data_IF_058949026880
#
_entry.id   IF_058949026880
#
_cell.length_a   1.000
_cell.length_b   1.000
_cell.length_c   1.000
_cell.angle_alpha   90.00
_cell.angle_beta   90.00
_cell.angle_gamma   90.00
#
_symmetry.space_group_name_H-M   'P 1'
#
loop_
_entity.id
_entity.type
_entity.pdbx_description
1 polymer ?
#
# COMPACT_ATOMS: atom_id res chain seq x y z
N UNK A 1 -21.30 6.62 -38.64
CA UNK A 1 -20.59 7.23 -37.74
C UNK A 1 -19.77 6.27 -37.22
N UNK A 2 -18.87 6.04 -36.62
CA UNK A 2 -18.20 4.77 -35.49
C UNK A 2 -18.40 5.77 -33.88
N UNK A 3 -19.37 4.99 -33.28
CA UNK A 3 -19.89 5.49 -32.14
C UNK A 3 -18.37 4.85 -30.86
N UNK A 4 -17.67 5.89 -30.75
CA UNK A 4 -16.60 5.82 -29.47
C UNK A 4 -17.05 5.36 -28.25
N UNK A 5 -16.53 3.92 -28.20
CA UNK A 5 -16.92 3.17 -26.80
C UNK A 5 -16.13 3.56 -25.76
N UNK A 6 -16.19 4.88 -25.13
CA UNK A 6 -15.41 5.28 -23.96
C UNK A 6 -15.58 4.05 -23.04
N UNK A 7 -14.81 3.50 -22.11
CA UNK A 7 -14.33 2.82 -21.14
C UNK A 7 -15.07 3.85 -20.34
N UNK A 8 -15.89 3.38 -19.27
CA UNK A 8 -15.98 3.56 -17.94
C UNK A 8 -15.73 3.33 -16.67
N UNK A 9 -14.30 3.90 -16.18
CA UNK A 9 -13.28 3.50 -15.16
C UNK A 9 -13.32 4.19 -13.84
N UNK A 10 -13.75 3.40 -13.13
CA UNK A 10 -13.98 3.96 -11.38
C UNK A 10 -12.83 2.99 -10.68
N UNK A 11 -11.48 3.24 -10.14
CA UNK A 11 -10.55 2.16 -9.57
C UNK A 11 -9.90 2.96 -8.08
N UNK A 12 -10.04 2.70 -7.48
CA UNK A 12 -9.27 3.05 -6.09
C UNK A 12 -8.36 1.90 -6.06
N UNK A 13 -7.14 2.47 -5.37
CA UNK A 13 -6.26 1.33 -4.79
C UNK A 13 -5.74 2.01 -3.61
N UNK A 14 -5.69 2.05 -2.52
CA UNK A 14 -5.19 2.51 -0.70
C UNK A 14 -4.22 1.59 -0.23
N UNK A 15 -3.50 2.18 0.42
CA UNK A 15 -2.38 1.36 1.48
C UNK A 15 -3.03 2.64 2.61
N UNK A 16 -3.03 1.57 3.55
CA UNK A 16 -3.40 2.15 5.31
C UNK A 16 -3.30 1.34 6.40
N UNK A 17 -3.92 2.13 7.75
CA UNK A 17 -4.43 1.52 8.52
C UNK A 17 -5.89 1.02 9.22
N UNK A 18 -5.98 0.23 9.49
CA UNK A 18 -7.35 0.33 10.42
C UNK A 18 -7.48 1.13 11.39
N UNK A 19 -8.63 2.29 11.56
CA UNK A 19 -8.92 2.63 12.53
C UNK A 19 -9.52 2.43 13.75
N UNK A 20 -10.39 1.47 13.28
CA UNK A 20 -10.99 0.76 13.76
C UNK A 20 -11.38 -0.26 14.22
N UNK A 21 -11.53 -1.72 14.55
CA UNK A 21 -12.29 -2.78 14.85
C UNK A 21 -13.32 -2.58 13.14
N UNK A 22 -12.99 -4.08 12.23
CA UNK A 22 -13.93 -4.29 10.88
C UNK A 22 -15.38 -4.74 12.25
N UNK A 23 -16.40 -4.55 11.40
CA UNK A 23 -17.74 -4.80 11.67
C UNK A 23 -18.28 -5.25 11.02
N UNK A 24 -19.03 -6.78 11.14
CA UNK A 24 -20.43 -7.61 9.90
C UNK A 24 -21.63 -6.65 10.01
N UNK A 25 -22.57 -6.28 9.21
CA UNK A 25 -23.35 -5.67 9.39
C UNK A 25 -24.71 -6.68 8.26
N UNK A 26 -25.79 -6.42 8.32
CA UNK A 26 -26.78 -7.12 7.37
C UNK A 26 -27.32 -6.15 6.46
N UNK A 27 -27.39 -5.99 5.19
CA UNK A 27 -28.24 -4.69 5.04
C UNK A 27 -29.92 -5.57 4.96
N UNK A 28 -30.67 -4.37 5.64
CA UNK A 28 -32.02 -5.04 6.24
C UNK A 28 -32.99 -4.78 4.84
N UNK A 29 -32.53 -4.32 3.37
CA UNK A 29 -33.26 -4.69 2.21
C UNK A 29 -33.06 -5.90 1.72
N UNK A 30 -31.75 -6.36 1.46
CA UNK A 30 -31.16 -7.29 0.68
C UNK A 30 -30.57 -8.72 1.47
N UNK A 31 -30.71 -8.32 3.38
CA UNK A 31 -30.20 -9.47 3.93
C UNK A 31 -29.01 -10.01 3.79
N UNK A 32 -28.41 -9.08 2.89
CA UNK A 32 -26.41 -9.50 2.55
C UNK A 32 -25.91 -9.16 3.56
N UNK A 33 -25.10 -9.70 3.98
CA UNK A 33 -24.23 -9.28 5.06
C UNK A 33 -22.73 -8.36 3.95
N UNK A 34 -22.50 -7.41 5.40
CA UNK A 34 -21.49 -6.22 4.19
C UNK A 34 -20.13 -6.43 5.72
N UNK A 35 -18.63 -6.60 5.41
CA UNK A 35 -17.99 -5.93 6.09
C UNK A 35 -17.81 -4.32 6.11
N UNK A 36 -17.86 -3.64 6.97
CA UNK A 36 -17.28 -2.39 7.36
C UNK A 36 -16.14 -1.81 7.86
N UNK A 37 -15.61 -1.16 7.31
CA UNK A 37 -14.44 -1.25 8.28
C UNK A 37 -13.44 0.42 7.86
N UNK A 38 -12.67 1.30 8.41
CA UNK A 38 -12.44 2.28 8.88
C UNK A 38 -10.74 2.56 8.14
N UNK A 39 -10.39 2.95 7.14
CA UNK A 39 -8.91 3.34 6.86
C UNK A 39 -8.42 4.86 7.15
N UNK A 40 -7.22 4.53 7.75
CA UNK A 40 -6.42 5.97 7.81
C UNK A 40 -5.13 5.82 6.83
N UNK A 41 -5.27 6.73 5.99
CA UNK A 41 -3.99 6.89 4.93
C UNK A 41 -3.25 8.15 4.99
N UNK A 42 -1.76 8.40 5.08
CA UNK A 42 -1.26 9.58 5.69
C UNK A 42 -0.50 9.54 3.77
N UNK A 43 -0.48 11.13 3.51
CA UNK A 43 0.46 12.05 2.81
C UNK A 43 1.27 12.63 3.04
N UNK A 44 2.40 12.80 3.31
CA UNK A 44 3.34 13.58 3.38
C UNK A 44 3.47 14.94 2.39
N UNK A 45 3.86 15.70 2.86
CA UNK A 45 4.41 16.87 1.80
C UNK A 45 5.30 17.89 2.19
N UNK A 46 5.77 18.52 1.91
CA UNK A 46 6.79 19.77 2.20
C UNK A 46 6.18 20.84 1.76
N UNK A 47 5.74 22.13 2.28
CA UNK A 47 4.97 23.66 1.98
C UNK A 47 5.87 24.44 2.85
N UNK A 48 6.66 25.17 2.02
CA UNK A 48 7.30 26.35 2.83
C UNK A 48 8.69 26.03 3.80
N UNK A 49 8.93 25.16 3.48
CA UNK A 49 10.08 24.57 4.11
C UNK A 49 9.75 23.72 5.47
N UNK A 50 8.80 23.23 5.60
CA UNK A 50 8.10 22.71 6.53
C UNK A 50 7.27 21.23 6.41
N UNK A 51 8.23 20.52 6.51
CA UNK A 51 7.21 18.87 6.49
C UNK A 51 5.81 18.55 7.11
N UNK A 52 5.09 18.31 6.38
CA UNK A 52 3.23 18.25 6.79
C UNK A 52 3.23 17.08 6.02
N UNK A 53 2.03 16.44 7.11
CA UNK A 53 1.47 15.46 7.10
C UNK A 53 0.16 15.42 7.10
N UNK A 54 -1.05 15.13 5.88
CA UNK A 54 -2.30 15.08 5.82
C UNK A 54 -2.69 13.71 5.83
N UNK A 55 -3.70 13.25 6.57
CA UNK A 55 -4.35 11.86 6.69
C UNK A 55 -5.71 12.39 6.17
N UNK A 56 -6.14 11.07 5.46
CA UNK A 56 -7.24 10.85 5.17
C UNK A 56 -8.10 9.94 5.72
N UNK A 57 -8.79 9.55 6.18
CA UNK A 57 -9.92 8.99 6.64
C UNK A 57 -11.32 8.15 5.70
N UNK A 58 -11.18 7.16 5.25
CA UNK A 58 -12.07 6.93 4.14
C UNK A 58 -12.57 5.53 4.68
N UNK A 59 -14.18 5.39 4.54
CA UNK A 59 -14.73 3.88 4.87
C UNK A 59 -14.55 3.21 4.00
N UNK A 60 -14.58 1.93 4.07
CA UNK A 60 -14.74 1.19 3.40
C UNK A 60 -15.29 -0.04 3.31
N UNK A 61 -16.09 -0.78 2.26
CA UNK A 61 -17.17 -1.85 2.56
C UNK A 61 -16.97 -2.61 1.24
N UNK A 62 -16.88 -3.79 1.93
CA UNK A 62 -16.96 -5.08 1.68
C UNK A 62 -17.98 -6.15 1.87
N UNK A 63 -17.61 -6.88 -0.05
CA UNK A 63 -19.53 -7.41 0.21
C UNK A 63 -18.78 -8.86 -0.32
N UNK A 64 -17.62 -9.25 -0.16
CA UNK A 64 -17.68 -10.69 -0.84
C UNK A 64 -17.82 -11.55 0.23
N UNK A 65 -16.93 -13.22 -0.39
CA UNK A 65 -17.19 -14.29 0.30
C UNK A 65 -16.27 -14.59 1.16
N UNK A 66 -14.99 -13.47 1.43
CA UNK A 66 -14.41 -13.95 2.78
C UNK A 66 -14.83 -12.54 3.90
N UNK A 67 -16.32 -12.20 4.04
CA UNK A 67 -16.32 -11.61 5.05
C UNK A 67 -15.96 -12.03 7.11
N UNK A 68 -16.24 -13.26 7.23
CA UNK A 68 -16.33 -13.87 8.49
C UNK A 68 -14.93 -13.80 8.65
N UNK A 69 -13.77 -14.46 7.83
CA UNK A 69 -12.23 -14.66 7.84
C UNK A 69 -11.89 -12.76 8.15
N UNK A 70 -12.15 -12.32 7.27
CA UNK A 70 -11.39 -10.81 7.33
C UNK A 70 -12.29 -10.01 8.54
N UNK A 71 -13.27 -10.58 8.99
CA UNK A 71 -13.61 -9.89 10.54
C UNK A 71 -12.99 -10.29 11.44
N UNK A 72 -12.35 -10.93 11.56
CA UNK A 72 -11.41 -11.93 12.69
C UNK A 72 -10.09 -10.87 12.63
N UNK A 73 -8.79 -11.24 11.11
CA UNK A 73 -8.53 -10.27 10.93
C UNK A 73 -8.14 -8.92 11.34
N UNK A 74 -9.29 -8.18 10.52
CA UNK A 74 -9.04 -6.70 10.29
C UNK A 74 -9.39 -5.88 11.66
N UNK A 75 -8.39 -5.91 12.48
CA UNK A 75 -8.81 -4.95 13.99
C UNK A 75 -8.28 -3.61 13.97
N UNK A 76 -7.91 -3.00 14.53
CA UNK A 76 -7.84 -1.64 14.76
C UNK A 76 -6.00 -1.58 15.33
N UNK A 77 -5.36 -0.87 13.59
CA UNK A 77 -3.45 -0.47 13.66
C UNK A 77 -3.80 -1.56 12.11
N UNK A 78 -4.34 -2.61 12.07
CA UNK A 78 -3.96 -3.79 10.98
C UNK A 78 -3.76 -2.97 9.59
N UNK A 79 -2.52 -2.77 8.89
CA UNK A 79 -1.81 -2.06 7.69
C UNK A 79 -2.33 -3.52 6.19
N UNK A 80 -3.07 -2.61 5.77
CA UNK A 80 -4.33 -3.34 4.56
C UNK A 80 -3.54 -2.48 3.24
N UNK A 81 -4.17 -2.94 2.03
CA UNK A 81 -4.11 -2.48 0.91
C UNK A 81 -5.79 -2.95 0.49
N UNK A 82 -6.43 -1.95 0.01
CA UNK A 82 -7.81 -1.72 -0.79
C UNK A 82 -7.74 -1.53 -2.38
N UNK A 83 -8.49 -2.33 -3.05
CA UNK A 83 -8.81 -2.25 -4.06
C UNK A 83 -10.34 -1.83 -4.84
N UNK A 84 -10.97 -1.36 -5.21
CA UNK A 84 -11.88 -0.89 -5.11
C UNK A 84 -12.52 0.41 -6.11
N UNK A 85 -13.73 0.76 -5.82
CA UNK A 85 -14.18 1.87 -6.63
C UNK A 85 -14.34 2.60 -5.54
N UNK A 86 -14.86 4.41 -6.26
CA UNK A 86 -15.57 5.14 -5.36
C UNK A 86 -16.53 5.05 -5.39
N UNK A 87 -17.45 5.07 -4.39
CA UNK A 87 -18.84 5.66 -4.13
C UNK A 87 -19.30 6.90 -3.60
N UNK A 88 -20.01 7.65 -4.23
CA UNK A 88 -20.64 8.71 -3.14
C UNK A 88 -22.20 7.94 -2.73
N UNK A 89 -22.62 8.74 -1.63
CA UNK A 89 -23.97 8.22 -1.39
C UNK A 89 -24.60 9.70 -0.69
N UNK A 90 -25.46 9.60 -0.74
CA UNK A 90 -26.73 10.84 -0.13
C UNK A 90 -27.37 10.07 1.09
N UNK A 91 -27.31 10.27 2.11
CA UNK A 91 -28.54 10.25 3.17
C UNK A 91 -28.96 10.83 4.10
N UNK A 92 -30.16 11.13 4.79
CA UNK A 92 -30.26 11.84 5.65
C UNK A 92 -30.00 11.45 7.06
N UNK A 93 -29.59 12.66 7.98
CA UNK A 93 -29.28 12.30 9.19
C UNK A 93 -30.59 12.24 10.30
N UNK A 94 -30.42 12.01 11.40
CA UNK A 94 -31.59 11.94 12.20
C UNK A 94 -32.30 13.46 12.45
N UNK A 95 -31.38 14.53 12.01
CA UNK A 95 -32.35 15.71 12.28
C UNK A 95 -32.81 16.36 10.46
N UNK A 96 -33.35 15.69 10.20
CA UNK A 96 -33.81 15.85 9.19
C UNK A 96 -32.97 16.46 7.71
N UNK A 97 -31.17 15.99 7.78
CA UNK A 97 -30.43 17.37 6.95
C UNK A 97 -29.95 16.29 6.11
N UNK A 98 -29.58 16.65 4.67
CA UNK A 98 -28.57 16.03 3.55
C UNK A 98 -27.17 16.36 4.06
N UNK A 99 -26.70 14.70 3.85
CA UNK A 99 -25.24 14.78 3.97
C UNK A 99 -25.09 13.68 2.96
N UNK A 100 -23.55 13.98 2.66
CA UNK A 100 -23.26 13.00 1.28
C UNK A 100 -22.13 12.55 2.19
N UNK A 101 -21.57 11.60 1.53
CA UNK A 101 -20.12 10.64 2.05
C UNK A 101 -19.52 10.09 0.84
N UNK A 102 -18.53 9.84 0.87
CA UNK A 102 -17.86 9.27 0.07
C UNK A 102 -17.49 8.13 0.60
N UNK A 103 -17.24 6.92 0.08
CA UNK A 103 -16.96 5.70 0.46
C UNK A 103 -16.33 4.88 -0.78
N UNK A 104 -15.56 3.63 0.03
CA UNK A 104 -15.00 2.26 -1.41
C UNK A 104 -15.67 1.33 -0.85
N UNK A 105 -16.41 0.82 -2.23
CA UNK A 105 -16.71 -0.21 -2.45
C UNK A 105 -15.70 -1.32 -2.53
N UNK A 106 -14.74 -2.17 -1.96
CA UNK A 106 -13.92 -3.27 -1.62
C UNK A 106 -14.10 -4.31 -3.03
N UNK A 107 -13.38 -4.26 -3.98
CA UNK A 107 -13.23 -5.51 -4.24
C UNK A 107 -12.33 -6.67 -4.33
N UNK A 108 -11.15 -6.01 -3.73
CA UNK A 108 -10.12 -7.18 -3.08
C UNK A 108 -9.24 -6.40 -1.72
N UNK A 109 -9.21 -7.09 -0.96
CA UNK A 109 -8.32 -6.71 0.51
C UNK A 109 -6.75 -7.46 0.36
N UNK A 110 -5.82 -6.67 0.33
CA UNK A 110 -4.34 -7.39 0.72
C UNK A 110 -3.89 -6.96 2.04
N UNK A 111 -3.72 -7.97 2.70
CA UNK A 111 -3.18 -8.25 4.07
C UNK A 111 -1.38 -7.83 3.86
N UNK A 112 -1.22 -7.27 4.88
CA UNK A 112 -0.21 -7.25 4.77
C UNK A 112 0.69 -7.63 6.09
N UNK A 113 1.10 -8.72 5.87
CA UNK A 113 1.66 -9.14 7.38
C UNK A 113 2.77 -8.58 7.52
N UNK A 114 3.35 -8.22 9.40
CA UNK A 114 4.82 -7.50 9.06
C UNK A 114 5.55 -9.34 9.88
N UNK A 115 6.40 -9.57 8.85
CA UNK A 115 7.05 -10.68 8.63
C UNK A 115 8.18 -10.15 10.00
N UNK A 116 7.70 -10.98 11.07
CA UNK A 116 8.38 -10.87 12.11
C UNK A 116 10.14 -11.42 12.15
N UNK A 117 10.95 -10.51 11.48
CA UNK A 117 12.69 -11.11 11.17
C UNK A 117 12.59 -11.36 12.70
N UNK A 118 12.14 -12.33 13.72
CA UNK A 118 12.37 -13.21 14.43
C UNK A 118 13.85 -13.79 13.80
N UNK A 119 14.87 -13.01 13.17
CA UNK A 119 16.29 -13.94 12.52
C UNK A 119 16.62 -13.77 14.34
N UNK A 120 17.10 -15.02 14.74
CA UNK A 120 18.02 -15.52 15.88
C UNK A 120 19.33 -14.74 14.85
N UNK A 121 19.62 -13.59 15.36
CA UNK A 121 21.23 -13.05 15.11
C UNK A 121 21.72 -14.45 15.34
N UNK A 122 22.48 -15.58 14.60
CA UNK A 122 23.51 -16.07 14.93
C UNK A 122 24.62 -15.17 14.92
N UNK A 123 25.58 -15.19 16.09
CA UNK A 123 26.80 -14.57 16.04
C UNK A 123 27.56 -14.31 14.88
N UNK A 124 28.37 -13.74 14.08
CA UNK A 124 28.76 -14.10 12.92
C UNK A 124 29.81 -15.00 13.65
N UNK A 125 30.36 -16.25 12.92
CA UNK A 125 31.65 -16.84 13.28
C UNK A 125 32.87 -16.05 13.52
N UNK A 126 33.24 -16.36 14.62
CA UNK A 126 34.79 -16.47 15.11
C UNK A 126 35.30 -16.38 13.92
N UNK A 127 36.43 -15.15 13.56
CA UNK A 127 37.54 -15.13 12.60
C UNK A 127 38.17 -16.38 12.72
N UNK A 128 38.21 -17.30 12.15
CA UNK A 128 39.36 -18.62 12.12
C UNK A 128 40.09 -18.03 10.99
N UNK A 129 41.46 -17.92 11.43
CA UNK A 129 43.07 -17.63 11.50
C UNK A 129 43.17 -18.31 10.24
N UNK A 130 42.61 -17.45 8.78
CA UNK A 130 43.13 -17.40 7.27
C UNK A 130 44.06 -15.99 7.17
N UNK A 131 45.00 -15.93 7.75
CA UNK A 131 45.93 -15.13 7.27
C UNK A 131 47.24 -15.85 6.56
N UNK A 132 47.57 -15.17 5.21
CA UNK A 132 48.13 -16.23 4.19
C UNK A 132 47.39 -16.67 3.04
N UNK A 133 47.04 -16.16 2.06
CA UNK A 133 47.70 -15.52 0.76
C UNK A 133 47.28 -14.11 0.26
N UNK A 134 47.45 -12.99 -0.10
CA UNK A 134 47.35 -12.11 -0.51
C UNK A 134 47.88 -12.46 -1.93
N UNK A 135 47.26 -13.13 -2.84
CA UNK A 135 47.30 -12.67 -4.59
C UNK A 135 48.05 -11.08 -4.53
N UNK A 136 49.17 -10.81 -4.85
CA UNK A 136 49.71 -9.67 -5.34
C UNK A 136 49.11 -9.31 -6.75
N UNK A 137 48.24 -8.06 -6.48
CA UNK A 137 47.61 -7.95 -8.11
C UNK A 137 48.92 -6.89 -8.69
N UNK A 138 49.53 -7.49 -9.79
CA UNK A 138 49.85 -6.73 -10.62
C UNK A 138 49.61 -5.82 -11.50
N UNK A 139 49.49 -4.68 -11.65
CA UNK A 139 48.87 -4.23 -12.68
C UNK A 139 50.03 -4.14 -13.85
N UNK A 140 49.86 -4.59 -14.94
CA UNK A 140 51.13 -4.31 -16.64
C UNK A 140 49.94 -2.97 -17.03
N UNK A 141 50.25 -1.74 -17.06
CA UNK A 141 49.67 -1.16 -17.74
C UNK A 141 50.96 -0.68 -18.83
N UNK A 142 50.32 -1.63 -19.95
CA UNK A 142 51.42 -1.26 -21.08
C UNK A 142 50.46 0.31 -21.89
N UNK A 143 51.61 1.06 -21.80
CA UNK A 143 51.05 2.27 -22.12
C UNK A 143 51.00 2.07 -23.94
N UNK A 144 49.79 1.53 -24.20
CA UNK A 144 49.65 2.32 -25.59
C UNK A 144 49.20 3.89 -26.05
N UNK A 145 50.01 4.58 -26.09
CA UNK A 145 50.18 5.61 -26.86
C UNK A 145 48.92 6.18 -27.49
N UNK A 146 47.31 5.92 -27.55
CA UNK A 146 46.82 6.97 -27.82
C UNK A 146 46.86 8.11 -28.94
N UNK A 147 47.37 8.25 -30.40
CA UNK A 147 47.38 9.31 -31.22
C UNK A 147 46.37 10.08 -31.01
N UNK A 148 46.57 11.32 -30.92
CA UNK A 148 45.10 12.11 -30.68
C UNK A 148 44.13 12.39 -32.22
N UNK A 149 44.89 11.54 -33.25
CA UNK A 149 43.65 11.99 -34.94
C UNK A 149 42.57 10.48 -34.25
N UNK A 150 42.92 9.66 -33.51
CA UNK A 150 41.53 9.03 -33.24
C UNK A 150 40.43 9.08 -32.76
N UNK A 151 40.51 10.60 -32.36
CA UNK A 151 39.03 10.93 -32.06
C UNK A 151 37.97 11.64 -32.55
N UNK A 152 36.88 10.80 -32.82
CA UNK A 152 36.12 11.49 -33.85
C UNK A 152 35.77 12.36 -33.13
N UNK A 153 35.12 13.83 -34.05
CA UNK A 153 34.66 15.01 -33.80
C UNK A 153 32.58 14.59 -33.63
#
# INVERSE_FOLDING_TARGET
MAQLRFPYINSIILSGRLVNDSSIKVLPISGKQILEFRIATNRRYILNGENREETLYINCIYMGQRINEYSEILKTGFPIIVEGRLRYREWTDQNNNKRNTYEIIVNRIHLLERKDVIGEVEPPPEPDELEKEKPSFQMNLDEEEISEEDIPF
#
